data_IF_359669394556
#
_entry.id   IF_359669394556
#
_cell.length_a   1.000
_cell.length_b   1.000
_cell.length_c   1.000
_cell.angle_alpha   90.00
_cell.angle_beta   90.00
_cell.angle_gamma   90.00
#
_symmetry.space_group_name_H-M   'P 1'
#
loop_
_entity.id
_entity.type
_entity.pdbx_description
1 polymer ?
#
# COMPACT_ATOMS: atom_id res chain seq x y z
N UNK A 1 29.40 -68.75 40.73
CA UNK A 1 28.94 -69.16 40.99
C UNK A 1 27.08 -69.10 40.19
N UNK A 2 27.13 -70.00 38.89
CA UNK A 2 26.15 -70.88 38.42
C UNK A 2 24.43 -70.42 38.65
N UNK A 3 23.78 -70.29 37.91
CA UNK A 3 23.94 -71.05 36.08
C UNK A 3 22.95 -69.77 35.18
N UNK A 4 22.78 -69.59 34.05
CA UNK A 4 22.36 -70.08 33.05
C UNK A 4 20.62 -69.69 32.93
N UNK A 5 20.77 -69.01 32.06
CA UNK A 5 20.31 -69.00 30.19
C UNK A 5 19.05 -70.01 30.07
N UNK A 6 18.43 -69.69 29.02
CA UNK A 6 17.46 -69.62 27.76
C UNK A 6 15.90 -68.98 28.26
N UNK A 7 14.97 -68.47 27.64
CA UNK A 7 14.84 -68.80 25.83
C UNK A 7 14.53 -67.40 25.27
N UNK A 8 15.30 -67.56 24.04
CA UNK A 8 14.94 -66.68 23.09
C UNK A 8 13.69 -66.79 21.87
N UNK A 9 12.71 -65.60 21.36
CA UNK A 9 12.50 -65.46 20.40
C UNK A 9 10.88 -66.01 20.40
N UNK A 10 10.13 -65.50 19.28
CA UNK A 10 8.75 -65.43 18.50
C UNK A 10 7.98 -64.50 19.48
N UNK A 11 6.81 -63.81 19.24
CA UNK A 11 6.30 -63.67 17.86
C UNK A 11 6.05 -62.10 17.48
N UNK A 12 6.46 -61.82 16.59
CA UNK A 12 5.75 -60.50 16.08
C UNK A 12 4.18 -60.17 15.55
N UNK A 13 3.41 -59.14 15.58
CA UNK A 13 2.35 -59.57 15.31
C UNK A 13 1.21 -58.80 16.33
N UNK A 14 1.15 -57.44 16.61
CA UNK A 14 -0.49 -57.20 16.84
C UNK A 14 -0.42 -55.41 16.40
N UNK A 15 -0.17 -55.07 14.94
CA UNK A 15 -0.73 -53.12 15.03
C UNK A 15 -1.92 -53.45 15.13
N UNK A 16 -2.76 -52.68 15.92
CA UNK A 16 -3.39 -52.24 16.64
C UNK A 16 -3.24 -51.71 18.08
N UNK A 17 -3.46 -50.61 17.89
CA UNK A 17 -3.84 -49.78 19.37
C UNK A 17 -3.24 -47.88 19.01
N UNK A 18 -3.15 -47.01 19.29
CA UNK A 18 -4.48 -46.27 19.46
C UNK A 18 -5.49 -45.33 19.11
N UNK A 19 -6.56 -45.54 18.33
CA UNK A 19 -7.64 -44.55 17.75
C UNK A 19 -8.36 -44.69 19.04
N UNK A 20 -7.69 -44.13 19.90
CA UNK A 20 -8.82 -44.24 21.48
C UNK A 20 -9.83 -42.32 21.35
N UNK A 21 -10.76 -42.76 20.48
CA UNK A 21 -11.46 -41.28 20.13
C UNK A 21 -11.63 -40.55 21.14
N UNK A 22 -11.41 -39.78 20.73
CA UNK A 22 -11.91 -38.01 21.44
C UNK A 22 -13.70 -38.21 22.17
N UNK A 23 -13.39 -39.14 23.23
CA UNK A 23 -15.19 -39.16 23.64
C UNK A 23 -15.81 -38.17 23.77
N UNK A 24 -16.82 -37.26 23.05
CA UNK A 24 -17.44 -36.05 23.59
C UNK A 24 -17.91 -36.61 24.71
N UNK A 25 -17.15 -35.19 25.43
CA UNK A 25 -17.49 -35.10 26.86
C UNK A 25 -18.88 -34.52 26.74
N UNK A 26 -19.89 -35.11 26.11
CA UNK A 26 -21.42 -34.38 26.67
C UNK A 26 -22.16 -35.26 27.68
N UNK A 27 -21.53 -35.26 29.01
CA UNK A 27 -22.13 -35.06 30.13
C UNK A 27 -22.95 -33.97 30.11
N UNK A 28 -24.36 -34.44 29.68
CA UNK A 28 -26.03 -33.54 29.88
C UNK A 28 -25.86 -33.23 31.31
N UNK A 29 -25.46 -32.65 31.94
CA UNK A 29 -25.65 -31.95 33.05
C UNK A 29 -26.86 -31.75 32.97
N UNK A 30 -28.14 -31.87 34.00
CA UNK A 30 -28.88 -30.64 33.95
C UNK A 30 -28.71 -29.74 34.19
N UNK A 31 -29.84 -28.82 33.34
CA UNK A 31 -29.42 -26.40 34.12
C UNK A 31 -29.67 -26.38 35.12
N UNK A 32 -28.11 -26.23 35.86
CA UNK A 32 -27.94 -25.70 36.98
C UNK A 32 -26.91 -24.41 36.30
N UNK A 33 -27.21 -23.07 36.72
CA UNK A 33 -26.42 -22.01 35.73
C UNK A 33 -24.81 -22.24 36.27
N UNK A 34 -24.44 -22.33 35.07
CA UNK A 34 -22.76 -22.46 35.29
C UNK A 34 -22.10 -21.18 35.56
N UNK A 35 -22.73 -20.26 35.76
CA UNK A 35 -22.18 -19.12 35.89
C UNK A 35 -20.95 -18.94 37.21
N UNK A 36 -21.84 -19.86 38.20
CA UNK A 36 -21.06 -19.95 39.56
C UNK A 36 -19.52 -20.63 39.65
N UNK A 37 -19.68 -21.23 38.32
CA UNK A 37 -18.50 -22.42 38.06
C UNK A 37 -17.63 -21.80 37.12
N UNK A 38 -17.52 -20.77 36.62
CA UNK A 38 -16.41 -19.97 35.60
C UNK A 38 -15.27 -19.81 36.07
N UNK A 39 -14.31 -19.92 35.47
CA UNK A 39 -13.24 -19.85 36.15
C UNK A 39 -12.15 -18.97 35.15
N UNK A 40 -11.50 -18.17 35.14
CA UNK A 40 -10.17 -17.62 34.08
C UNK A 40 -9.53 -18.78 33.61
N UNK A 41 -9.19 -19.00 32.59
CA UNK A 41 -7.92 -20.26 32.10
C UNK A 41 -6.59 -19.86 33.21
N UNK A 42 -5.52 -21.16 33.38
CA UNK A 42 -4.94 -21.40 34.23
C UNK A 42 -3.80 -20.48 33.72
N UNK A 43 -3.24 -19.04 35.13
CA UNK A 43 -1.88 -18.21 34.90
C UNK A 43 -2.70 -17.10 34.12
N UNK A 44 -3.61 -16.97 33.56
CA UNK A 44 -4.57 -15.59 32.91
C UNK A 44 -4.83 -14.68 33.90
N UNK A 45 -4.52 -14.82 35.61
CA UNK A 45 -5.34 -14.01 36.54
C UNK A 45 -3.74 -13.98 37.64
N UNK A 46 -3.17 -13.35 38.00
CA UNK A 46 -2.06 -13.18 38.60
C UNK A 46 -2.63 -12.90 39.94
N UNK A 47 -2.31 -13.17 41.27
CA UNK A 47 -2.62 -12.26 42.41
C UNK A 47 -1.96 -10.83 42.36
N UNK A 48 -2.61 -9.70 42.94
CA UNK A 48 -2.04 -8.59 43.41
C UNK A 48 -1.49 -8.58 44.50
N UNK A 49 -0.53 -7.91 44.59
CA UNK A 49 0.76 -8.15 46.13
C UNK A 49 0.24 -6.89 46.83
N UNK A 50 -0.58 -7.13 47.93
CA UNK A 50 -0.80 -6.05 48.68
C UNK A 50 0.45 -5.46 49.57
N UNK A 51 0.30 -4.28 49.28
CA UNK A 51 1.38 -3.52 50.37
C UNK A 51 0.57 -3.40 51.73
N UNK A 52 1.89 -3.30 52.76
CA UNK A 52 1.39 -3.17 54.05
C UNK A 52 0.56 -3.89 54.95
N UNK A 53 0.48 -5.19 54.59
CA UNK A 53 -0.07 -6.22 55.17
C UNK A 53 0.38 -7.36 55.93
N UNK A 54 0.87 -6.10 57.42
CA UNK A 54 1.54 -7.56 58.67
C UNK A 54 3.42 -7.94 58.34
N UNK A 55 4.29 -8.31 59.00
CA UNK A 55 5.15 -8.96 58.60
C UNK A 55 5.59 -10.13 57.90
N UNK A 56 4.50 -11.06 57.91
CA UNK A 56 4.35 -12.60 57.15
C UNK A 56 3.93 -12.30 55.93
N UNK A 57 3.36 -11.40 55.61
CA UNK A 57 3.27 -11.19 53.90
C UNK A 57 4.27 -10.63 53.38
N UNK A 58 5.59 -10.55 53.51
CA UNK A 58 7.29 -10.50 53.22
C UNK A 58 7.15 -8.90 52.71
N UNK A 59 5.89 -8.20 52.55
CA UNK A 59 6.02 -6.50 52.20
C UNK A 59 5.45 -5.67 53.04
N UNK A 60 5.63 -6.26 54.41
CA UNK A 60 4.80 -5.66 55.89
C UNK A 60 5.21 -3.85 55.97
N UNK A 61 6.26 -4.10 57.05
CA UNK A 61 6.92 -2.73 57.77
C UNK A 61 7.30 -1.49 56.27
N UNK A 62 7.65 -1.96 55.27
CA UNK A 62 8.23 -1.04 55.02
C UNK A 62 7.36 -0.75 53.50
N UNK A 63 6.58 -1.66 52.90
CA UNK A 63 5.77 -1.68 52.13
C UNK A 63 6.25 -1.91 50.61
N UNK A 64 7.67 -2.52 50.83
CA UNK A 64 8.31 -2.31 49.82
C UNK A 64 9.53 -1.28 49.09
N UNK A 65 9.32 -0.02 49.85
CA UNK A 65 9.73 1.26 49.68
C UNK A 65 11.30 1.34 50.14
N UNK A 66 11.90 0.30 50.93
CA UNK A 66 13.19 0.60 51.55
C UNK A 66 13.01 1.50 53.21
N UNK A 67 14.30 1.50 53.58
CA UNK A 67 14.05 2.32 54.36
C UNK A 67 14.17 3.71 54.33
N UNK A 68 14.75 4.57 55.54
CA UNK A 68 14.86 6.23 55.33
C UNK A 68 15.32 6.83 54.06
N UNK A 69 14.52 7.57 53.86
CA UNK A 69 15.32 8.36 52.22
C UNK A 69 13.96 8.88 51.12
N UNK A 70 14.79 9.96 50.32
CA UNK A 70 13.73 10.61 49.77
C UNK A 70 12.70 9.15 49.23
N UNK A 71 13.10 8.39 48.14
CA UNK A 71 12.44 7.32 47.69
C UNK A 71 11.22 6.81 48.72
N UNK A 72 11.61 6.57 50.08
CA UNK A 72 10.29 5.95 50.94
C UNK A 72 9.56 6.87 51.52
N UNK A 73 9.74 8.34 51.31
CA UNK A 73 8.61 9.31 51.53
C UNK A 73 8.08 10.21 50.57
N UNK A 74 8.96 9.94 50.03
CA UNK A 74 8.03 11.00 48.42
C UNK A 74 8.21 10.22 47.39
N UNK A 75 8.55 10.94 46.59
CA UNK A 75 8.84 10.63 44.51
C UNK A 75 10.24 11.70 44.18
N UNK A 76 10.89 10.68 43.62
CA UNK A 76 11.85 11.31 42.65
C UNK A 76 12.01 10.95 41.22
N UNK A 77 11.89 11.71 40.31
CA UNK A 77 11.71 11.14 38.95
C UNK A 77 12.79 10.39 38.51
N UNK A 78 12.21 9.32 37.97
CA UNK A 78 12.97 7.71 37.44
C UNK A 78 14.67 8.13 37.01
N UNK A 79 14.82 9.11 36.11
CA UNK A 79 15.70 9.67 35.64
C UNK A 79 16.80 10.85 35.92
N UNK A 80 16.66 10.93 37.23
CA UNK A 80 17.37 12.31 37.57
C UNK A 80 18.81 11.49 38.37
N UNK A 81 19.93 12.07 37.59
CA UNK A 81 21.42 11.64 37.95
C UNK A 81 22.10 12.20 38.91
N UNK A 82 21.19 12.41 40.38
CA UNK A 82 22.13 12.99 41.22
C UNK A 82 21.92 14.38 41.73
N UNK A 83 22.39 15.17 39.97
CA UNK A 83 22.73 16.52 39.82
C UNK A 83 23.78 16.81 39.09
N UNK A 84 23.75 16.13 38.85
CA UNK A 84 24.78 16.12 37.17
C UNK A 84 24.20 16.34 35.58
N UNK A 85 24.95 16.75 34.77
CA UNK A 85 24.37 17.29 33.61
C UNK A 85 23.53 16.01 33.15
N UNK A 86 22.16 15.94 33.35
CA UNK A 86 21.22 14.67 32.73
C UNK A 86 21.58 13.97 31.39
N UNK A 87 22.14 12.82 31.22
CA UNK A 87 22.37 12.37 29.54
C UNK A 87 21.24 12.79 28.70
N UNK A 88 20.79 13.07 28.63
CA UNK A 88 19.41 13.92 27.32
C UNK A 88 19.73 15.16 26.91
N UNK A 89 20.69 15.89 27.93
CA UNK A 89 21.46 17.40 27.48
C UNK A 89 23.00 16.91 27.49
N UNK A 90 23.40 16.31 27.76
CA UNK A 90 24.81 16.21 27.09
C UNK A 90 24.79 15.60 25.69
N UNK A 91 24.30 15.18 24.77
CA UNK A 91 24.67 15.40 23.46
C UNK A 91 23.64 16.32 22.62
N UNK A 92 23.94 16.82 21.83
CA UNK A 92 23.12 17.65 21.27
C UNK A 92 22.29 16.65 19.77
N UNK A 93 21.34 18.12 19.87
CA UNK A 93 19.85 17.51 19.04
C UNK A 93 20.14 17.76 17.79
N UNK A 94 20.47 16.20 17.05
CA UNK A 94 20.86 15.95 15.42
C UNK A 94 19.48 15.85 14.80
N UNK A 95 19.48 16.81 14.14
CA UNK A 95 18.35 16.68 12.42
C UNK A 95 17.31 17.65 13.31
N UNK A 96 16.23 16.85 12.01
CA UNK A 96 15.10 17.73 12.29
C UNK A 96 13.72 16.95 11.87
N UNK A 97 12.45 16.90 12.71
CA UNK A 97 11.07 16.04 12.18
C UNK A 97 10.75 17.10 10.67
N UNK A 98 11.13 16.43 9.29
CA UNK A 98 10.03 17.01 8.08
C UNK A 98 8.29 16.78 8.72
N UNK A 99 8.12 17.76 8.79
CA UNK A 99 6.55 17.32 8.76
C UNK A 99 5.58 17.25 7.51
N UNK A 100 6.20 17.39 6.53
CA UNK A 100 5.48 17.06 4.96
C UNK A 100 6.06 16.12 4.37
N UNK A 101 6.75 15.23 4.99
CA UNK A 101 7.24 13.61 4.91
C UNK A 101 6.04 12.61 4.81
N UNK A 102 5.86 12.46 3.28
CA UNK A 102 5.05 11.07 2.78
C UNK A 102 5.92 9.73 3.38
N UNK A 103 4.84 9.32 4.13
CA UNK A 103 5.04 7.90 4.39
C UNK A 103 4.05 6.66 3.67
N UNK A 104 4.62 5.90 3.03
CA UNK A 104 3.94 5.02 1.94
C UNK A 104 3.79 3.71 3.16
N UNK A 105 2.62 2.77 2.71
CA UNK A 105 2.81 1.81 3.31
C UNK A 105 3.87 0.58 2.35
N UNK A 106 4.42 0.44 2.30
CA UNK A 106 5.60 -0.14 1.50
C UNK A 106 5.07 -1.81 1.73
N UNK A 107 5.07 -2.58 0.29
CA UNK A 107 4.66 -4.18 -0.58
C UNK A 107 5.92 -4.76 -1.13
N UNK A 108 5.88 -5.63 -0.76
CA UNK A 108 7.11 -6.50 -2.23
C UNK A 108 5.85 -7.33 -3.20
N UNK A 109 6.57 -6.99 -4.25
CA UNK A 109 6.26 -7.94 -5.48
C UNK A 109 6.04 -9.51 -4.96
N UNK A 110 7.00 -9.89 -3.43
CA UNK A 110 6.64 -11.40 -3.53
C UNK A 110 5.21 -11.15 -2.90
N UNK A 111 5.23 -10.93 -2.15
CA UNK A 111 3.82 -10.45 -1.43
C UNK A 111 2.35 -10.90 -2.24
N UNK A 112 2.48 -9.68 -3.46
CA UNK A 112 1.94 -10.07 -4.33
C UNK A 112 1.44 -10.76 -5.23
N UNK A 113 2.50 -11.65 -5.08
CA UNK A 113 2.71 -13.20 -5.71
C UNK A 113 1.86 -14.02 -5.05
N UNK A 114 2.14 -13.88 -3.79
CA UNK A 114 1.83 -15.20 -2.99
C UNK A 114 0.45 -15.07 -2.49
N UNK A 115 -0.51 -13.65 -2.65
CA UNK A 115 -1.94 -13.33 -2.56
C UNK A 115 -2.47 -13.98 -3.65
N UNK A 116 -1.79 -13.89 -4.87
CA UNK A 116 -2.56 -14.53 -6.31
C UNK A 116 -2.58 -15.64 -6.64
N UNK A 117 -1.37 -16.50 -6.08
CA UNK A 117 -1.36 -17.78 -6.10
C UNK A 117 -2.07 -18.54 -4.90
N UNK A 118 -2.24 -17.85 -3.81
CA UNK A 118 -3.63 -18.60 -2.88
C UNK A 118 -4.72 -18.26 -3.08
N UNK A 119 -4.99 -17.55 -4.19
CA UNK A 119 -6.58 -17.05 -5.19
C UNK A 119 -7.16 -15.91 -3.97
N UNK A 120 -6.29 -15.36 -3.43
CA UNK A 120 -7.13 -14.07 -2.32
C UNK A 120 -7.19 -12.62 -3.44
N UNK A 121 -6.78 -12.73 -4.03
CA UNK A 121 -7.17 -11.70 -4.86
C UNK A 121 -8.64 -12.00 -5.67
N UNK A 122 -9.58 -11.08 -5.68
CA UNK A 122 -10.56 -11.38 -6.50
C UNK A 122 -10.92 -10.43 -8.00
N UNK A 123 -9.70 -10.71 -8.55
CA UNK A 123 -9.35 -10.17 -10.17
C UNK A 123 -9.13 -11.51 -10.57
N UNK A 124 -9.79 -11.26 -12.18
CA UNK A 124 -9.37 -11.99 -13.25
C UNK A 124 -7.50 -11.84 -13.66
N UNK A 125 -7.55 -12.55 -14.79
CA UNK A 125 -5.86 -11.97 -15.35
C UNK A 125 -6.10 -11.03 -16.35
N UNK A 126 -5.63 -9.76 -16.21
CA UNK A 126 -5.58 -8.69 -16.70
C UNK A 126 -6.18 -7.66 -16.05
N UNK A 127 -6.81 -8.07 -14.64
CA UNK A 127 -7.48 -6.51 -13.44
C UNK A 127 -6.69 -5.97 -13.25
N UNK A 128 -7.09 -4.64 -12.89
CA UNK A 128 -6.04 -3.75 -12.19
C UNK A 128 -6.29 -4.00 -10.79
N UNK A 129 -5.28 -4.42 -9.99
CA UNK A 129 -4.81 -4.41 -8.87
C UNK A 129 -4.58 -2.82 -8.09
N UNK A 130 -5.53 -2.32 -8.02
CA UNK A 130 -5.52 -0.99 -7.08
C UNK A 130 -5.49 -0.98 -5.80
N UNK A 131 -5.17 0.28 -5.23
CA UNK A 131 -5.14 0.35 -3.85
C UNK A 131 -6.62 0.31 -2.77
N UNK A 132 -7.84 0.33 -3.52
CA UNK A 132 -9.07 0.14 -2.67
C UNK A 132 -8.70 -1.82 -2.95
N UNK A 133 -8.89 -2.43 -4.08
CA UNK A 133 -8.71 -3.60 -4.02
C UNK A 133 -8.01 -4.85 -3.34
N UNK A 134 -6.49 -4.57 -3.04
CA UNK A 134 -5.30 -4.50 -1.84
C UNK A 134 -5.76 -4.39 -0.34
N UNK A 135 -6.81 -3.69 -0.24
CA UNK A 135 -7.40 -3.27 0.94
C UNK A 135 -8.54 -4.10 1.41
N UNK A 136 -9.16 -4.49 0.38
CA UNK A 136 -10.60 -5.81 0.70
C UNK A 136 -10.27 -6.90 0.92
N UNK A 137 -8.91 -7.25 -0.12
CA UNK A 137 -8.25 -8.98 -0.03
C UNK A 137 -7.40 -8.81 1.27
N UNK A 138 -7.03 -7.86 1.95
CA UNK A 138 -6.28 -7.44 3.17
C UNK A 138 -4.49 -7.88 3.14
N UNK A 139 -4.41 -7.59 1.46
CA UNK A 139 -3.01 -7.37 1.08
C UNK A 139 -2.86 -6.43 2.02
N UNK A 140 -3.09 -5.12 1.96
CA UNK A 140 -2.69 -4.12 2.63
C UNK A 140 -3.65 -3.99 4.09
N UNK A 141 -3.40 -4.04 5.21
CA UNK A 141 -3.63 -3.71 6.74
C UNK A 141 -3.53 -2.24 7.01
N UNK A 142 -4.24 -1.61 8.01
CA UNK A 142 -4.08 -0.89 8.80
C UNK A 142 -4.19 0.45 8.54
N UNK A 143 -3.67 1.27 9.29
CA UNK A 143 -3.77 3.12 8.86
C UNK A 143 -3.21 3.24 7.26
N UNK A 144 -3.72 3.53 5.89
CA UNK A 144 -3.47 3.98 5.09
C UNK A 144 -3.26 5.08 5.32
N UNK A 145 -1.80 5.90 5.41
CA UNK A 145 -1.77 7.75 5.62
C UNK A 145 -1.36 8.09 4.19
N UNK A 146 -0.64 8.03 3.60
CA UNK A 146 -0.44 8.63 2.22
C UNK A 146 -0.09 7.69 0.78
N UNK A 147 -1.00 6.53 1.44
CA UNK A 147 -0.60 5.30 0.42
C UNK A 147 0.18 4.35 0.13
N UNK A 148 0.37 3.33 -0.99
CA UNK A 148 0.90 2.70 -1.18
C UNK A 148 2.15 2.69 -2.28
N UNK A 149 3.50 2.20 -1.42
CA UNK A 149 4.36 1.68 -2.41
C UNK A 149 5.03 0.44 -2.57
N UNK A 150 5.06 0.06 -3.88
CA UNK A 150 5.67 -1.13 -4.07
C UNK A 150 7.31 -1.22 -4.28
N UNK A 151 7.79 -2.75 -3.52
CA UNK A 151 9.06 -2.44 -3.84
C UNK A 151 9.37 -4.42 -4.58
N UNK A 152 10.62 -4.03 -5.50
CA UNK A 152 10.97 -4.82 -6.24
C UNK A 152 11.59 -6.41 -5.53
N UNK A 153 11.43 -6.76 -4.35
CA UNK A 153 11.69 -7.29 -3.44
C UNK A 153 10.79 -8.91 -4.00
N UNK A 154 11.62 -9.87 -5.07
CA UNK A 154 10.91 -11.30 -5.54
C UNK A 154 10.73 -10.75 -7.12
N UNK A 155 11.17 -9.49 -7.49
CA UNK A 155 10.70 -9.42 -8.68
C UNK A 155 11.13 -10.77 -10.26
N UNK A 156 12.07 -11.55 -9.43
CA UNK A 156 12.46 -12.73 -10.39
C UNK A 156 11.11 -13.93 -10.35
N UNK A 157 10.52 -14.11 -9.40
CA UNK A 157 9.52 -15.24 -9.27
C UNK A 157 7.83 -14.10 -9.61
N UNK A 158 8.26 -12.99 -9.62
CA UNK A 158 6.68 -12.44 -10.28
C UNK A 158 6.14 -12.89 -11.68
N UNK A 159 4.95 -13.28 -11.58
CA UNK A 159 4.20 -14.15 -13.15
C UNK A 159 2.59 -13.40 -12.89
N UNK A 160 2.26 -12.45 -11.76
CA UNK A 160 1.15 -12.49 -11.58
C UNK A 160 0.40 -11.84 -12.68
N UNK A 161 -0.28 -11.59 -13.52
CA UNK A 161 -0.67 -11.23 -15.06
C UNK A 161 -1.83 -10.14 -14.38
N UNK A 162 -1.44 -9.10 -13.97
CA UNK A 162 -2.09 -8.07 -13.16
C UNK A 162 -1.79 -6.98 -13.44
N UNK A 163 -2.11 -5.69 -13.87
CA UNK A 163 -2.16 -4.34 -14.04
C UNK A 163 -2.17 -3.72 -12.56
N UNK A 164 -1.05 -2.92 -12.38
CA UNK A 164 -0.82 -2.23 -10.71
C UNK A 164 -1.12 -1.47 -11.01
N UNK A 165 -2.43 -0.47 -10.31
CA UNK A 165 -2.28 1.18 -10.00
C UNK A 165 -1.89 1.66 -8.20
N UNK A 166 -1.01 2.06 -7.91
CA UNK A 166 -0.17 2.78 -7.00
C UNK A 166 0.24 3.52 -7.01
N UNK A 167 0.68 4.05 -5.37
CA UNK A 167 1.09 5.48 -5.33
C UNK A 167 2.42 5.69 -6.09
N UNK A 168 3.38 4.73 -5.46
CA UNK A 168 4.72 5.27 -5.86
C UNK A 168 5.34 3.65 -6.29
N UNK A 169 6.29 2.90 -7.25
CA UNK A 169 6.80 2.35 -7.53
C UNK A 169 8.21 2.43 -7.60
N UNK A 170 9.42 1.34 -7.10
CA UNK A 170 10.60 1.29 -7.42
C UNK A 170 11.04 0.28 -9.23
N UNK A 171 12.09 1.03 -10.11
CA UNK A 171 12.58 0.76 -11.49
C UNK A 171 11.65 -0.38 -11.57
N UNK A 172 12.62 -1.52 -10.64
CA UNK A 172 12.35 -3.40 -10.53
C UNK A 172 11.13 -3.44 -10.30
N UNK A 173 10.39 -2.81 -9.88
CA UNK A 173 8.58 -3.40 -10.04
C UNK A 173 8.34 -2.91 -11.09
N UNK A 174 8.53 -1.80 -11.51
CA UNK A 174 8.27 -1.15 -13.58
C UNK A 174 8.80 -2.37 -14.53
N UNK A 175 10.11 -2.97 -14.28
CA UNK A 175 10.57 -3.53 -15.26
C UNK A 175 9.96 -5.14 -15.24
N UNK A 176 9.91 -5.66 -14.09
CA UNK A 176 9.08 -6.80 -13.92
C UNK A 176 7.65 -6.97 -14.08
N UNK A 177 6.61 -5.90 -13.63
CA UNK A 177 5.45 -5.89 -13.96
C UNK A 177 5.56 -6.02 -15.70
N UNK A 178 6.20 -5.15 -16.41
CA UNK A 178 6.19 -5.11 -17.71
C UNK A 178 6.62 -6.27 -18.64
N UNK A 179 8.12 -6.84 -18.32
CA UNK A 179 7.92 -8.15 -18.57
C UNK A 179 6.93 -9.35 -18.05
N UNK A 180 5.83 -9.33 -18.02
CA UNK A 180 4.65 -9.79 -17.54
C UNK A 180 3.83 -9.71 -18.59
N UNK A 181 3.66 -8.36 -19.41
CA UNK A 181 3.44 -8.08 -20.07
C UNK A 181 1.70 -7.12 -19.86
N UNK A 182 2.07 -6.56 -18.92
CA UNK A 182 1.03 -5.79 -18.23
C UNK A 182 1.47 -4.45 -17.73
N UNK A 183 1.20 -3.25 -17.18
CA UNK A 183 1.28 -2.29 -17.27
C UNK A 183 1.11 -1.78 -15.55
N UNK A 184 1.82 -1.11 -15.26
CA UNK A 184 2.07 -0.45 -13.87
C UNK A 184 2.10 1.15 -13.91
N UNK A 185 0.58 1.82 -13.11
CA UNK A 185 0.73 3.31 -13.04
C UNK A 185 0.41 3.56 -11.79
N UNK A 186 1.24 4.71 -11.59
CA UNK A 186 1.68 5.70 -10.76
C UNK A 186 0.85 6.61 -10.51
N UNK A 187 0.04 6.58 -9.48
CA UNK A 187 -1.44 7.50 -9.40
C UNK A 187 -1.02 8.63 -8.03
N UNK A 188 -1.52 10.09 -8.05
CA UNK A 188 -1.02 10.68 -7.12
C UNK A 188 -2.81 10.77 -6.46
N UNK A 189 -2.35 10.39 -5.09
CA UNK A 189 -3.54 10.69 -4.09
C UNK A 189 -3.30 11.70 -3.14
N UNK A 190 -4.29 12.51 -2.88
CA UNK A 190 -4.17 13.03 -1.75
C UNK A 190 -5.15 12.49 -0.03
N UNK A 191 -4.67 12.94 1.07
CA UNK A 191 -5.18 12.21 2.49
C UNK A 191 -7.06 11.98 2.13
N UNK A 192 -7.58 13.31 1.53
CA UNK A 192 -8.88 13.15 1.05
C UNK A 192 -9.22 12.21 0.15
N UNK A 193 -8.54 12.46 -1.11
CA UNK A 193 -8.52 11.40 -2.37
C UNK A 193 -8.71 10.44 -2.11
N UNK A 194 -7.42 9.71 -0.92
CA UNK A 194 -7.32 8.05 -0.90
C UNK A 194 -8.18 7.59 -0.11
N UNK A 195 -8.48 8.44 0.76
CA UNK A 195 -9.64 8.23 1.77
C UNK A 195 -10.77 7.56 1.08
N UNK A 196 -11.56 8.71 0.31
CA UNK A 196 -12.27 8.31 -0.60
C UNK A 196 -12.51 7.17 -1.87
N UNK A 197 -11.36 6.95 -2.18
CA UNK A 197 -11.31 5.95 -3.44
C UNK A 197 -10.61 4.66 -2.43
N UNK A 198 -10.40 4.49 -1.22
CA UNK A 198 -10.44 2.74 -0.61
C UNK A 198 -11.80 2.97 -0.41
N UNK A 199 -12.96 3.90 0.34
CA UNK A 199 -14.06 3.98 0.84
C UNK A 199 -14.74 4.26 0.48
N UNK A 200 -15.51 4.79 -0.78
CA UNK A 200 -16.56 5.40 -1.33
C UNK A 200 -18.26 5.53 -0.83
N UNK A 201 -18.17 4.73 -0.27
CA UNK A 201 -19.59 4.46 0.48
C UNK A 201 -19.54 4.89 1.44
N UNK A 202 -18.81 5.07 2.57
CA UNK A 202 -18.47 6.01 3.41
C UNK A 202 -18.89 7.35 3.11
N UNK A 203 -18.69 8.36 2.26
CA UNK A 203 -18.59 9.37 1.82
C UNK A 203 -20.58 9.37 1.04
N UNK A 204 -20.49 8.33 0.33
CA UNK A 204 -22.17 8.74 -0.39
C UNK A 204 -22.96 8.42 0.58
N UNK A 205 -22.79 7.33 2.05
CA UNK A 205 -23.77 7.51 2.82
C UNK A 205 -23.88 8.77 3.71
N UNK A 206 -22.68 9.30 3.93
CA UNK A 206 -22.41 10.72 4.55
C UNK A 206 -23.11 12.00 3.70
N UNK A 207 -22.93 11.69 2.58
CA UNK A 207 -22.93 13.26 1.70
C UNK A 207 -23.82 13.04 0.18
N UNK A 208 -23.99 12.47 -0.27
CA UNK A 208 -24.91 11.14 -1.04
C UNK A 208 -23.81 11.36 -2.44
N UNK A 209 -22.65 11.63 -2.29
CA UNK A 209 -21.71 11.86 -3.39
C UNK A 209 -19.90 11.71 -2.83
N UNK A 210 -19.24 11.08 -3.43
CA UNK A 210 -17.89 10.98 -3.63
C UNK A 210 -16.89 12.57 -4.21
N UNK A 211 -16.30 12.95 -3.12
CA UNK A 211 -14.74 14.11 -3.46
C UNK A 211 -14.70 13.38 -4.84
N UNK A 212 -14.21 14.85 -5.80
CA UNK A 212 -13.25 14.44 -6.83
C UNK A 212 -11.82 14.09 -6.25
N UNK A 213 -11.10 13.57 -7.22
CA UNK A 213 -9.85 13.56 -6.69
C UNK A 213 -8.62 15.09 -7.48
N UNK A 214 -7.73 15.60 -6.38
CA UNK A 214 -7.49 16.27 -6.67
C UNK A 214 -6.03 16.32 -7.26
N UNK A 215 -5.54 17.45 -8.27
CA UNK A 215 -4.25 17.13 -8.61
C UNK A 215 -3.04 17.13 -7.85
N UNK A 216 -2.10 17.03 -8.16
CA UNK A 216 -0.82 17.24 -7.47
C UNK A 216 -0.03 18.76 -7.69
N UNK A 217 -0.10 19.17 -6.79
CA UNK A 217 0.32 20.89 -6.62
C UNK A 217 1.40 21.03 -6.24
N UNK A 218 2.08 20.36 -5.45
CA UNK A 218 3.94 20.32 -5.26
C UNK A 218 4.44 19.88 -6.34
N UNK A 219 5.83 21.29 -6.78
CA UNK A 219 6.58 20.71 -7.88
C UNK A 219 6.92 19.35 -8.15
N UNK A 220 7.61 18.79 -6.55
CA UNK A 220 8.18 17.57 -6.76
C UNK A 220 6.70 16.42 -6.90
N UNK A 221 5.91 16.54 -6.84
CA UNK A 221 4.97 15.48 -7.15
C UNK A 221 4.65 15.45 -8.42
N UNK A 222 4.39 16.84 -9.05
CA UNK A 222 3.95 16.80 -10.40
C UNK A 222 5.09 16.34 -11.00
N UNK A 223 6.46 16.64 -10.77
CA UNK A 223 7.67 16.03 -11.77
C UNK A 223 7.39 14.35 -11.38
N UNK A 224 7.35 14.19 -10.02
CA UNK A 224 7.88 12.33 -9.71
C UNK A 224 6.21 11.47 -10.83
N UNK A 225 5.06 12.28 -11.16
CA UNK A 225 4.21 11.54 -11.87
C UNK A 225 4.07 11.96 -13.80
N UNK A 226 5.02 13.03 -13.72
CA UNK A 226 5.19 13.32 -14.85
C UNK A 226 6.34 12.12 -15.80
N UNK A 227 7.13 11.77 -14.72
CA UNK A 227 8.20 10.81 -15.47
C UNK A 227 7.70 9.64 -15.85
N UNK A 228 8.35 9.37 -17.47
CA UNK A 228 7.60 8.28 -17.84
C UNK A 228 8.62 6.60 -17.20
N UNK A 229 9.97 7.13 -16.45
CA UNK A 229 10.54 6.09 -15.68
C UNK A 229 9.48 5.20 -15.01
N UNK A 230 8.68 6.56 -14.12
CA UNK A 230 8.03 6.34 -12.85
C UNK A 230 6.98 5.38 -13.49
N UNK A 231 6.34 4.96 -14.22
CA UNK A 231 4.89 4.95 -14.45
C UNK A 231 3.49 5.92 -14.42
N UNK A 232 4.38 7.27 -14.53
CA UNK A 232 3.62 8.38 -13.52
C UNK A 232 1.99 8.65 -14.55
N UNK A 233 1.24 8.54 -14.12
CA UNK A 233 -0.36 8.61 -14.84
C UNK A 233 -0.83 10.16 -15.29
N UNK A 234 0.11 11.26 -15.31
CA UNK A 234 -0.01 12.48 -15.95
C UNK A 234 0.27 12.57 -17.25
N UNK A 235 0.94 11.35 -17.98
CA UNK A 235 1.46 11.54 -19.24
C UNK A 235 0.28 10.61 -19.82
N UNK A 236 -0.27 9.66 -19.55
CA UNK A 236 -1.23 9.14 -20.18
C UNK A 236 -2.62 10.18 -20.76
N UNK A 237 -2.64 11.20 -19.62
CA UNK A 237 -3.57 12.51 -20.05
C UNK A 237 -3.00 13.44 -19.84
N UNK A 238 -2.35 13.60 -21.41
CA UNK A 238 -1.58 15.68 -20.81
C UNK A 238 -2.03 16.33 -20.77
N UNK A 239 -3.57 16.59 -21.02
CA UNK A 239 -4.45 17.32 -20.77
C UNK A 239 -4.51 17.47 -19.44
N UNK A 240 -4.16 16.59 -18.54
CA UNK A 240 -4.24 17.08 -16.95
C UNK A 240 -3.18 17.56 -17.13
N UNK A 241 -1.85 17.61 -17.45
CA UNK A 241 -0.88 18.45 -17.19
C UNK A 241 -0.85 20.01 -17.98
N UNK A 242 -1.44 19.88 -18.65
CA UNK A 242 -1.85 21.14 -19.79
C UNK A 242 -2.70 22.39 -19.31
N UNK A 243 -3.85 21.67 -18.54
CA UNK A 243 -5.06 22.68 -18.11
C UNK A 243 -4.87 24.27 -17.70
N UNK A 244 -3.92 24.28 -16.58
CA UNK A 244 -3.23 25.42 -16.30
C UNK A 244 -2.37 26.37 -17.48
N UNK A 245 -2.07 26.02 -18.60
CA UNK A 245 -1.55 26.89 -19.50
C UNK A 245 -2.68 27.78 -20.09
N UNK A 246 -3.97 27.05 -19.97
CA UNK A 246 -5.23 27.13 -20.31
C UNK A 246 -4.68 26.24 -21.70
N UNK A 247 -6.15 26.19 -22.64
CA UNK A 247 -6.38 25.32 -23.74
C UNK A 247 -4.94 26.49 -24.16
N UNK A 248 -4.19 25.91 -24.75
CA UNK A 248 -3.06 26.51 -25.76
C UNK A 248 -4.32 26.39 -26.74
N UNK A 249 -4.63 27.50 -27.24
CA UNK A 249 -5.33 27.58 -28.92
C UNK A 249 -4.21 27.71 -29.77
N UNK A 250 -4.05 26.31 -30.02
CA UNK A 250 -3.83 26.22 -31.29
C UNK A 250 -4.23 27.45 -32.42
N UNK A 251 -4.62 28.39 -31.90
CA UNK A 251 -4.85 29.04 -33.67
C UNK A 251 -3.40 29.29 -33.93
N UNK A 252 -2.75 28.40 -34.81
CA UNK A 252 -1.97 28.71 -35.86
C UNK A 252 -2.58 30.62 -35.81
N UNK A 253 -1.41 31.52 -35.92
CA UNK A 253 -1.60 32.85 -36.31
C UNK A 253 -1.88 32.64 -37.80
N UNK A 254 -3.21 32.80 -38.38
CA UNK A 254 -3.24 33.66 -39.36
C UNK A 254 -2.54 34.03 -39.84
N UNK A 255 -1.25 34.68 -39.98
CA UNK A 255 -0.40 35.42 -40.52
C UNK A 255 -1.20 35.74 -41.89
N UNK A 256 -1.50 37.14 -42.18
CA UNK A 256 -1.69 37.29 -43.46
C UNK A 256 -0.55 37.27 -44.40
N UNK A 257 -0.99 36.04 -45.62
CA UNK A 257 0.66 35.92 -46.46
C UNK A 257 0.56 36.83 -47.58
N UNK A 258 1.76 37.75 -47.48
CA UNK A 258 2.01 38.70 -48.27
C UNK A 258 1.43 37.70 -50.10
N UNK A 259 1.14 39.21 -50.61
CA UNK A 259 0.30 38.49 -52.32
C UNK A 259 1.60 37.73 -53.17
N UNK A 260 2.93 37.86 -52.58
CA UNK A 260 3.66 37.49 -53.48
C UNK A 260 3.64 36.04 -52.69
N UNK A 261 3.98 35.59 -50.95
CA UNK A 261 3.53 34.18 -50.72
C UNK A 261 2.52 33.66 -51.27
N UNK A 262 1.12 33.82 -51.29
CA UNK A 262 0.26 33.38 -52.08
C UNK A 262 0.31 32.93 -53.66
N UNK A 263 1.07 33.92 -54.18
CA UNK A 263 1.63 33.56 -55.44
C UNK A 263 2.54 32.49 -55.71
N UNK A 264 3.67 32.55 -54.54
CA UNK A 264 4.69 31.36 -55.09
C UNK A 264 3.68 29.59 -54.61
N UNK A 265 2.91 30.02 -52.98
CA UNK A 265 2.18 28.82 -53.13
C UNK A 265 1.12 28.30 -53.83
N UNK A 266 0.13 29.34 -54.64
CA UNK A 266 -0.37 28.91 -55.80
C UNK A 266 0.31 28.56 -57.11
N UNK A 267 1.32 29.06 -57.19
CA UNK A 267 2.62 28.28 -58.09
C UNK A 267 3.60 26.99 -58.25
N UNK A 268 3.75 26.71 -56.50
CA UNK A 268 4.04 25.55 -56.19
C UNK A 268 3.39 24.14 -56.46
N UNK A 269 2.01 24.68 -55.88
CA UNK A 269 0.64 23.60 -56.03
C UNK A 269 0.27 23.21 -57.50
N UNK A 270 0.90 23.87 -58.58
CA UNK A 270 0.54 23.66 -59.88
C UNK A 270 1.07 22.43 -60.01
N UNK A 271 1.09 21.73 -60.63
CA UNK A 271 1.95 20.90 -61.96
C UNK A 271 1.99 21.40 -63.40
N UNK A 272 2.83 20.47 -64.36
CA UNK A 272 2.89 21.22 -65.58
C UNK A 272 1.56 21.01 -66.50
N UNK A 273 0.66 20.04 -66.11
CA UNK A 273 -0.72 19.63 -66.81
C UNK A 273 -1.78 21.16 -66.50
N UNK A 274 -1.49 21.67 -65.09
CA UNK A 274 -2.35 22.58 -65.01
C UNK A 274 -1.89 24.20 -65.71
N UNK A 275 -0.92 24.34 -66.05
CA UNK A 275 -0.47 24.52 -67.37
C UNK A 275 -0.95 24.57 -68.97
N UNK A 276 -1.25 23.17 -69.06
CA UNK A 276 -1.37 22.59 -70.55
C UNK A 276 -3.13 22.40 -70.78
N UNK A 277 -3.76 23.60 -70.57
CA UNK A 277 -4.87 23.78 -71.40
C UNK A 277 -5.47 23.76 -72.21
N UNK A 278 -4.99 22.39 -73.32
CA UNK A 278 -5.46 22.39 -74.92
C UNK A 278 -7.14 21.83 -74.68
N UNK A 279 -7.24 23.14 -74.98
CA UNK A 279 -9.35 23.14 -75.72
C UNK A 279 -9.30 23.16 -76.84
N UNK A 280 -10.16 22.13 -77.52
CA UNK A 280 -10.04 21.88 -78.63
C UNK A 280 -11.45 22.94 -79.00
N UNK A 281 -10.82 23.73 -79.78
CA UNK A 281 -11.98 25.08 -80.12
C UNK A 281 -12.23 24.19 -81.52
N UNK A 282 -13.54 24.34 -81.72
CA UNK A 282 -14.47 24.56 -82.70
C UNK A 282 -14.59 25.99 -83.03
N UNK A 283 -14.17 26.40 -84.96
CA UNK A 283 -14.87 27.74 -85.48
C UNK A 283 -16.02 27.78 -85.43
N UNK A 284 -17.02 27.79 -84.43
CA UNK A 284 -18.41 27.93 -84.03
C UNK A 284 -18.40 29.00 -82.76
N UNK A 285 -17.27 28.40 -82.17
CA UNK A 285 -16.93 29.40 -80.43
C UNK A 285 -16.18 30.62 -80.72
N UNK A 286 -15.58 30.63 -82.18
CA UNK A 286 -14.86 32.21 -82.16
C UNK A 286 -16.21 32.98 -82.60
N UNK A 287 -15.86 34.21 -81.65
CA UNK A 287 -16.51 35.11 -82.19
C UNK A 287 -15.78 35.90 -82.56
N UNK A 288 -15.27 37.08 -83.21
CA UNK A 288 -14.62 37.64 -84.88
C UNK A 288 -15.56 38.87 -84.07
#
# INVERSE_FOLDING_TARGET
MKNHQHKMLRFLNNTKGVLSGMVPFVNAARHASYLGSLRPAEGAVKAYTRLGRGPASGKGKTAGRGQKGQKARGSVPHWLEGGQTPYYKLFPIIGFKRPHRKVFQEISLRRIQEFWDSGRIPLEAGGTLTIRVMRECGLVSGALKDGVKVLGSGSFMYNAPLNLEVSQATQRVISAVKNTGHELTSVYHTKLGLLAHVNPDRFLLKKGRVPLQARPLHKRDIAYYSDPARGGYLLKDRSLLLDHLGKSSLRKKIVKKSALDVSLETASTKTYDDYAQSKIVRLADLKI
#
